data_IF_179714704910
#
_entry.id   IF_179714704910
#
_cell.length_a   1.000
_cell.length_b   1.000
_cell.length_c   1.000
_cell.angle_alpha   90.00
_cell.angle_beta   90.00
_cell.angle_gamma   90.00
#
_symmetry.space_group_name_H-M   'P 1'
#
loop_
_entity.id
_entity.type
_entity.pdbx_description
1 polymer ?
#
# COMPACT_ATOMS: atom_id res chain seq x y z
N UNK A 1 3.92 -11.77 -14.99
CA UNK A 1 3.25 -10.99 -14.30
C UNK A 1 2.27 -9.86 -14.98
N UNK A 2 2.76 -9.67 -16.97
CA UNK A 2 2.03 -8.71 -17.43
C UNK A 2 0.76 -9.63 -17.94
N UNK A 3 0.78 -11.38 -18.41
CA UNK A 3 0.18 -11.70 -18.79
C UNK A 3 -1.15 -12.25 -17.48
N UNK A 4 -0.68 -12.07 -16.10
CA UNK A 4 -1.87 -11.52 -15.18
C UNK A 4 -2.49 -10.46 -14.91
N UNK A 5 -1.95 -9.46 -15.62
CA UNK A 5 -2.71 -8.16 -15.68
C UNK A 5 -3.47 -8.27 -16.53
N UNK A 6 -3.33 -8.45 -17.84
CA UNK A 6 -4.56 -8.70 -18.67
C UNK A 6 -5.37 -9.91 -18.61
N UNK A 7 -4.98 -11.02 -17.92
CA UNK A 7 -6.29 -11.68 -16.96
C UNK A 7 -7.28 -11.20 -16.19
N UNK A 8 -6.42 -9.77 -15.11
CA UNK A 8 -7.29 -9.50 -14.22
C UNK A 8 -8.63 -8.59 -14.92
N UNK A 9 -8.01 -7.80 -16.22
CA UNK A 9 -8.64 -6.76 -16.54
C UNK A 9 -9.93 -7.47 -17.48
N UNK A 10 -9.76 -8.77 -18.07
CA UNK A 10 -10.15 -9.67 -18.49
C UNK A 10 -11.51 -10.18 -17.96
N UNK A 11 -11.09 -10.28 -16.70
CA UNK A 11 -12.06 -10.84 -15.71
C UNK A 11 -12.75 -9.59 -14.69
N UNK A 12 -12.52 -8.66 -15.14
CA UNK A 12 -13.33 -7.72 -14.57
C UNK A 12 -13.01 -6.77 -13.27
N UNK A 13 -11.81 -7.30 -12.78
CA UNK A 13 -11.17 -6.37 -11.92
C UNK A 13 -10.96 -4.86 -11.98
N UNK A 14 -11.08 -4.47 -10.55
CA UNK A 14 -11.06 -3.08 -10.59
C UNK A 14 -10.26 -2.22 -10.05
N UNK A 15 -9.11 -3.10 -9.91
CA UNK A 15 -7.29 -2.69 -9.88
C UNK A 15 -6.33 -3.67 -9.62
N UNK A 16 -5.40 -3.40 -9.58
CA UNK A 16 -3.96 -4.15 -9.69
C UNK A 16 -3.46 -3.60 -8.53
N UNK A 17 -3.38 -5.39 -7.56
CA UNK A 17 -1.91 -5.00 -6.73
C UNK A 17 -0.43 -5.55 -7.42
N UNK A 18 0.64 -5.13 -7.19
CA UNK A 18 1.65 -5.51 -7.96
C UNK A 18 2.84 -4.64 -7.23
N UNK A 19 4.31 -5.09 -7.01
CA UNK A 19 5.26 -4.62 -6.83
C UNK A 19 6.26 -5.13 -7.26
N UNK A 20 7.57 -4.75 -7.77
CA UNK A 20 8.99 -5.04 -7.98
C UNK A 20 10.36 -4.11 -7.86
N UNK A 21 11.03 -4.35 -7.02
CA UNK A 21 12.13 -4.15 -6.37
C UNK A 21 13.62 -4.49 -7.43
N UNK A 22 14.33 -4.07 -7.60
CA UNK A 22 15.71 -4.14 -7.78
C UNK A 22 16.56 -5.66 -6.69
N UNK A 23 17.42 -5.66 -7.05
CA UNK A 23 18.33 -6.85 -6.11
C UNK A 23 19.04 -6.09 -5.32
N UNK A 24 18.72 -4.59 -5.30
CA UNK A 24 19.81 -3.86 -4.37
C UNK A 24 18.28 -2.99 -3.62
N UNK A 25 17.30 -3.55 -3.48
CA UNK A 25 15.87 -3.42 -2.85
C UNK A 25 15.39 -1.44 -2.22
N UNK A 26 15.67 -1.18 -3.92
CA UNK A 26 15.01 -0.28 -4.65
C UNK A 26 14.30 -0.61 -5.86
N UNK A 27 13.00 0.68 -5.51
CA UNK A 27 11.65 0.44 -6.58
C UNK A 27 12.37 -0.06 -8.57
N UNK A 28 12.20 -1.39 -8.45
CA UNK A 28 12.40 -1.73 -10.39
C UNK A 28 11.67 -0.48 -10.91
N UNK A 29 11.99 0.62 -11.47
CA UNK A 29 11.16 1.62 -11.92
C UNK A 29 10.76 1.71 -13.60
N UNK A 30 11.85 1.03 -14.51
CA UNK A 30 11.20 0.33 -15.76
C UNK A 30 10.36 -0.59 -15.48
N UNK A 31 10.48 -1.73 -14.46
CA UNK A 31 9.59 -2.86 -14.48
C UNK A 31 8.02 -2.27 -13.95
N UNK A 32 8.16 -1.15 -13.07
CA UNK A 32 6.60 -0.60 -12.41
C UNK A 32 6.22 -0.19 -13.65
N UNK A 33 6.99 1.04 -14.62
CA UNK A 33 6.35 1.63 -15.69
C UNK A 33 5.91 0.72 -15.91
N UNK A 34 6.19 -0.71 -16.71
CA UNK A 34 5.57 -1.42 -17.44
C UNK A 34 3.91 -1.98 -17.05
N UNK A 35 4.22 -2.20 -16.00
CA UNK A 35 3.30 -2.85 -15.28
C UNK A 35 2.01 -1.79 -15.17
N UNK A 36 2.13 -0.31 -15.18
CA UNK A 36 1.43 0.78 -15.24
C UNK A 36 0.91 0.85 -16.28
N UNK A 37 1.64 0.84 -17.43
CA UNK A 37 1.13 0.50 -18.83
C UNK A 37 0.38 -0.79 -19.26
N UNK A 38 0.49 -1.64 -18.74
CA UNK A 38 -0.29 -2.77 -18.92
C UNK A 38 -1.65 -3.04 -18.04
N UNK A 39 -1.86 -1.73 -17.19
CA UNK A 39 -3.00 -1.65 -16.12
C UNK A 39 -3.75 -0.48 -16.86
N UNK A 40 -3.41 -0.25 -17.22
CA UNK A 40 -3.72 1.54 -18.37
C UNK A 40 -4.91 2.33 -17.28
N UNK A 41 -6.37 2.15 -17.34
CA UNK A 41 -6.79 3.37 -16.20
C UNK A 41 -6.72 2.61 -15.00
N UNK A 42 -6.90 1.25 -14.73
CA UNK A 42 -7.29 0.59 -13.57
C UNK A 42 -5.87 0.92 -12.45
N UNK A 43 -6.38 1.54 -11.07
CA UNK A 43 -5.87 2.04 -10.63
C UNK A 43 -4.70 0.77 -9.70
N UNK A 44 -3.07 1.05 -9.36
CA UNK A 44 -2.29 -0.06 -9.05
C UNK A 44 -1.96 0.61 -7.69
N UNK A 45 -1.85 -0.43 -7.02
CA UNK A 45 -1.47 -0.61 -5.69
C UNK A 45 0.43 -1.18 -5.68
N UNK A 46 1.16 -0.21 -5.36
CA UNK A 46 2.33 -1.23 -4.75
C UNK A 46 1.98 -1.90 -3.71
N UNK A 47 2.75 -3.16 -3.45
CA UNK A 47 2.34 -3.79 -2.54
C UNK A 47 3.39 -3.78 -1.33
N UNK A 48 3.33 -4.43 -0.27
CA UNK A 48 4.49 -4.20 0.78
C UNK A 48 6.01 -4.53 0.70
N UNK A 49 6.28 -5.03 -0.30
CA UNK A 49 7.89 -5.12 -0.95
C UNK A 49 8.34 -3.76 -0.80
N UNK A 50 7.52 -2.24 -1.07
CA UNK A 50 7.85 -1.20 -0.13
C UNK A 50 8.61 -1.22 1.40
N UNK A 51 7.67 -1.89 1.90
CA UNK A 51 8.80 -1.61 3.12
C UNK A 51 10.25 -2.59 3.54
N UNK A 52 10.44 -3.30 2.31
CA UNK A 52 11.96 -4.17 2.43
C UNK A 52 12.90 -2.90 1.32
N UNK A 53 12.63 -1.48 1.49
CA UNK A 53 13.36 -0.65 0.45
C UNK A 53 14.20 0.19 1.85
N UNK A 54 15.90 0.00 1.13
CA UNK A 54 16.32 0.60 2.63
C UNK A 54 16.34 2.56 2.78
N UNK A 55 15.31 2.76 1.79
CA UNK A 55 14.78 4.27 2.03
C UNK A 55 13.20 4.53 1.33
N UNK A 56 12.85 4.49 2.56
CA UNK A 56 11.38 4.58 2.20
C UNK A 56 10.61 6.07 1.84
N UNK A 57 11.03 6.93 2.19
CA UNK A 57 10.83 8.66 1.59
C UNK A 57 11.72 8.23 0.09
N UNK A 58 12.42 8.22 -0.20
CA UNK A 58 13.01 8.01 -1.60
C UNK A 58 12.32 7.32 -2.13
N UNK A 59 11.99 6.19 -1.77
CA UNK A 59 11.37 4.87 -2.72
C UNK A 59 8.81 5.35 -2.85
N UNK A 60 8.72 6.41 -1.93
CA UNK A 60 7.67 7.04 -2.32
C UNK A 60 7.59 7.73 -3.37
N UNK A 61 8.79 9.00 -3.18
CA UNK A 61 9.01 9.79 -4.75
C UNK A 61 9.02 9.35 -5.91
N UNK A 62 9.83 7.81 -5.75
CA UNK A 62 9.74 7.16 -7.35
C UNK A 62 8.42 6.61 -7.83
N UNK A 63 7.18 6.17 -6.38
CA UNK A 63 6.38 5.76 -7.04
C UNK A 63 5.74 6.94 -7.40
N UNK A 64 5.23 7.68 -6.55
CA UNK A 64 4.64 9.21 -6.67
C UNK A 64 4.84 10.19 -8.35
N UNK A 65 6.19 9.34 -8.60
CA UNK A 65 6.86 10.30 -10.14
C UNK A 65 6.73 9.09 -11.23
N UNK A 66 6.61 7.58 -10.98
CA UNK A 66 5.80 6.87 -11.98
C UNK A 66 4.31 6.87 -11.84
N UNK A 67 3.36 7.43 -10.85
CA UNK A 67 2.05 7.34 -11.25
C UNK A 67 1.23 6.61 -10.52
N UNK A 68 1.88 5.74 -9.20
CA UNK A 68 1.24 4.84 -8.54
C UNK A 68 0.41 5.39 -8.13
N UNK A 69 -0.80 4.84 -8.14
CA UNK A 69 -2.02 5.47 -7.01
C UNK A 69 -2.07 5.20 -5.88
N UNK A 70 -1.42 4.15 -5.54
CA UNK A 70 -1.58 3.55 -4.07
C UNK A 70 -0.19 2.65 -3.19
N UNK A 71 0.25 2.95 -1.83
CA UNK A 71 1.06 2.00 -1.77
C UNK A 71 0.94 1.55 -0.30
N UNK A 72 0.61 0.25 -0.44
CA UNK A 72 0.72 -0.61 1.04
C UNK A 72 1.49 -0.41 1.83
N UNK A 73 1.44 -0.04 2.83
CA UNK A 73 2.99 -0.21 3.43
C UNK A 73 2.60 -0.41 5.16
N UNK A 74 3.49 -1.23 5.84
CA UNK A 74 3.70 -0.76 7.60
C UNK A 74 4.86 0.15 8.12
N UNK A 75 5.17 0.88 7.34
CA UNK A 75 6.35 1.82 7.85
C UNK A 75 7.46 1.10 8.02
N UNK A 76 7.84 -0.23 6.98
CA UNK A 76 9.16 -0.48 7.18
C UNK A 76 9.14 -1.71 8.15
N UNK A 77 8.19 -1.62 9.06
CA UNK A 77 8.08 -2.24 10.33
C UNK A 77 7.29 -3.27 10.10
N UNK A 78 7.62 -4.04 11.33
CA UNK A 78 6.89 -5.62 10.83
C UNK A 78 5.37 -5.74 11.19
N UNK A 79 4.62 -4.87 12.00
CA UNK A 79 3.28 -4.02 11.82
C UNK A 79 3.26 -3.05 11.27
N UNK A 80 1.65 -2.57 10.83
CA UNK A 80 1.25 -0.68 10.94
C UNK A 80 1.51 -0.64 12.29
N UNK A 81 1.00 -0.93 13.85
CA UNK A 81 0.96 -0.65 14.59
C UNK A 81 2.32 0.20 14.85
N UNK A 82 3.64 -1.01 14.89
CA UNK A 82 5.08 -0.52 15.33
C UNK A 82 5.65 0.14 14.32
N UNK A 83 4.97 0.53 12.90
CA UNK A 83 5.69 1.43 11.94
C UNK A 83 4.78 2.73 12.05
N UNK A 84 3.98 3.54 13.20
CA UNK A 84 3.04 4.31 13.24
C UNK A 84 4.00 5.68 13.04
N UNK A 85 4.86 5.72 13.36
CA UNK A 85 5.50 7.43 13.13
C UNK A 85 6.28 7.58 11.67
N UNK A 86 6.61 6.40 11.25
CA UNK A 86 7.07 6.19 9.97
C UNK A 86 5.40 6.24 8.62
N UNK A 87 4.34 5.91 8.87
CA UNK A 87 3.37 6.04 8.51
C UNK A 87 3.19 7.56 8.38
N UNK A 88 2.84 7.76 9.65
CA UNK A 88 2.63 9.29 9.37
C UNK A 88 3.67 9.77 8.66
N UNK A 89 4.53 9.86 8.81
CA UNK A 89 5.95 10.60 7.90
C UNK A 89 5.33 9.88 6.49
N UNK A 90 5.11 9.32 6.07
CA UNK A 90 4.57 8.92 4.63
C UNK A 90 3.63 9.65 4.11
N UNK A 91 2.61 9.46 5.19
CA UNK A 91 0.80 10.41 4.76
C UNK A 91 1.50 12.12 4.77
N UNK A 92 2.67 12.33 5.57
CA UNK A 92 2.75 13.91 5.19
C UNK A 92 3.72 14.23 3.99
N UNK A 93 4.37 13.29 3.52
CA UNK A 93 5.69 13.67 2.51
C UNK A 93 4.71 13.50 1.33
N UNK A 94 3.67 12.33 1.52
CA UNK A 94 2.76 12.15 -0.02
C UNK A 94 1.67 13.51 0.07
N UNK A 95 1.65 14.12 0.46
CA UNK A 95 0.40 15.32 0.21
C UNK A 95 -0.89 15.11 -0.65
N UNK A 96 -1.04 14.24 -0.16
CA UNK A 96 -2.25 13.72 -1.26
C UNK A 96 -1.93 13.24 -3.00
N UNK A 97 -0.17 13.21 -3.15
CA UNK A 97 -0.39 12.73 -4.32
C UNK A 97 -0.19 11.00 -4.81
N UNK A 98 -0.30 10.51 -3.57
CA UNK A 98 -0.46 9.14 -4.10
C UNK A 98 -0.94 8.67 -2.45
N UNK A 99 -2.04 7.43 -2.31
CA UNK A 99 -2.85 7.14 -1.37
C UNK A 99 -1.77 6.52 -0.16
N UNK A 100 -1.83 6.43 1.09
CA UNK A 100 -0.80 5.30 1.93
C UNK A 100 -1.94 4.63 2.27
N UNK A 101 -1.91 3.26 2.44
CA UNK A 101 -2.83 1.92 2.67
C UNK A 101 -1.51 1.45 3.70
N UNK A 102 -2.26 1.59 4.96
CA UNK A 102 -1.77 1.02 6.05
C UNK A 102 -2.06 -0.45 6.36
N UNK A 103 -1.20 -1.40 6.11
CA UNK A 103 -1.33 -2.65 6.36
C UNK A 103 -0.35 -3.59 7.42
N UNK A 104 -0.69 -4.83 7.53
CA UNK A 104 0.22 -5.27 8.69
C UNK A 104 -0.07 -5.65 10.20
N UNK A 105 -0.58 -6.60 10.38
CA UNK A 105 -1.00 -6.42 11.98
C UNK A 105 -2.07 -5.90 11.80
N UNK A 106 -3.28 -5.18 11.34
CA UNK A 106 -4.51 -4.34 11.81
C UNK A 106 -5.76 -5.48 12.38
N UNK A 107 -6.66 -4.73 13.44
CA UNK A 107 -7.03 -5.28 14.24
C UNK A 107 -8.10 -4.39 14.60
N UNK A 108 -9.63 -5.13 14.92
CA UNK A 108 -10.10 -3.92 15.91
C UNK A 108 -9.65 -3.08 17.56
N UNK A 109 -8.73 -3.82 18.21
CA UNK A 109 -7.86 -3.17 18.96
C UNK A 109 -7.32 -2.04 18.72
N UNK A 110 -6.71 -2.30 17.59
CA UNK A 110 -5.51 -1.20 17.27
C UNK A 110 -5.76 -0.13 15.75
N UNK A 111 -7.22 -0.54 14.99
CA UNK A 111 -7.09 0.69 13.90
C UNK A 111 -7.71 1.93 14.23
N UNK A 112 -8.59 1.98 15.42
CA UNK A 112 -8.22 3.57 15.69
C UNK A 112 -7.55 4.55 16.23
N UNK A 113 -7.03 3.56 16.67
CA UNK A 113 -5.46 4.69 17.17
C UNK A 113 -4.74 4.58 16.00
N UNK A 114 -4.71 3.78 15.17
CA UNK A 114 -3.58 4.05 14.13
C UNK A 114 -3.99 5.14 13.10
N UNK A 115 -5.08 5.11 12.55
CA UNK A 115 -6.05 5.89 11.67
C UNK A 115 -5.65 7.24 12.36
N UNK A 116 -5.90 7.81 13.31
CA UNK A 116 -5.73 8.52 14.32
C UNK A 116 -4.64 9.03 14.52
N UNK A 117 -3.78 8.45 14.56
CA UNK A 117 -1.83 9.09 14.69
C UNK A 117 -1.42 8.98 13.59
N UNK A 118 -1.98 8.28 12.47
CA UNK A 118 -0.99 8.47 11.07
C UNK A 118 -2.02 9.06 10.28
N UNK A 119 -3.04 9.70 9.99
CA UNK A 119 -3.85 10.45 9.44
C UNK A 119 -3.89 9.55 7.60
N UNK A 120 -3.95 8.14 7.99
CA UNK A 120 -4.05 7.53 6.83
C UNK A 120 -5.93 7.61 6.82
N UNK A 121 -6.69 7.44 5.26
CA UNK A 121 -7.62 7.17 5.18
C UNK A 121 -7.76 5.53 4.56
N UNK A 122 -7.10 4.99 4.53
CA UNK A 122 -7.71 3.75 3.90
C UNK A 122 -6.72 2.46 4.78
N UNK A 123 -7.14 1.46 5.31
CA UNK A 123 -6.57 0.00 5.81
C UNK A 123 -6.54 -0.99 5.61
N UNK A 124 -5.54 -2.17 5.51
CA UNK A 124 -5.80 -2.81 4.83
C UNK A 124 -5.44 -4.52 5.85
N UNK A 125 -6.57 -4.87 5.97
CA UNK A 125 -6.32 -6.46 6.86
C UNK A 125 -6.56 -7.47 6.31
N UNK A 126 -6.57 -8.59 7.03
CA UNK A 126 -6.58 -9.77 6.64
C UNK A 126 -7.77 -10.51 7.63
N UNK A 127 -8.88 -11.05 6.53
CA UNK A 127 -9.74 -11.72 6.78
C UNK A 127 -9.87 -13.09 7.70
N UNK A 128 -9.77 -13.34 8.18
CA UNK A 128 -10.07 -14.38 9.18
C UNK A 128 -11.51 -15.03 9.40
N UNK A 129 -12.47 -13.97 10.02
CA UNK A 129 -13.73 -14.22 9.97
C UNK A 129 -14.47 -12.94 9.99
N UNK A 130 -15.83 -13.26 10.31
CA UNK A 130 -16.92 -12.25 10.00
C UNK A 130 -16.92 -11.26 11.74
N UNK A 131 -16.32 -11.68 12.53
CA UNK A 131 -15.77 -11.05 13.84
C UNK A 131 -15.27 -10.37 13.32
N UNK A 132 -13.76 -10.75 13.07
CA UNK A 132 -12.82 -9.34 12.69
C UNK A 132 -13.15 -8.23 11.70
N UNK A 133 -13.89 -7.83 10.70
CA UNK A 133 -14.42 -7.26 10.22
C UNK A 133 -15.11 -6.34 10.82
N UNK A 134 -15.63 -6.94 11.55
CA UNK A 134 -17.09 -6.43 12.38
C UNK A 134 -16.43 -5.43 13.85
N UNK A 135 -15.08 -6.33 14.24
CA UNK A 135 -14.58 -5.14 14.95
C UNK A 135 -13.56 -4.30 14.46
N UNK A 136 -13.01 -4.35 13.27
CA UNK A 136 -12.43 -3.37 12.81
C UNK A 136 -13.38 -1.98 12.24
N UNK A 137 -14.60 -2.37 11.40
CA UNK A 137 -15.48 -1.45 10.86
C UNK A 137 -16.44 -0.88 12.49
N UNK A 138 -16.20 -1.78 12.90
CA UNK A 138 -16.97 -0.79 14.73
C UNK A 138 -16.11 -0.09 15.11
N UNK A 139 -14.81 -0.07 15.27
CA UNK A 139 -13.93 0.59 15.92
C UNK A 139 -13.65 1.65 14.96
N UNK A 140 -13.76 2.11 14.08
CA UNK A 140 -13.77 2.89 12.58
C UNK A 140 -15.17 4.06 12.81
N UNK A 141 -15.96 3.76 13.33
CA UNK A 141 -17.38 4.37 13.84
C UNK A 141 -17.14 5.27 14.90
#
# INVERSE_FOLDING_TARGET
>A
MLEQIQRAKDAGARGIVTGALTETQHIDERRTAELLDAAESLPVTFHRAFDSCADLAMALERLIYLGVDRVLTSGGARTAPEGTEQIRGLVTQAQGRIEILAGGGIDGDNVARLVRDTGVREVHFSVKDAAKVKSVVRSLR
#
